data_IF_488713377491
#
_entry.id   IF_488713377491
#
_cell.length_a   1.000
_cell.length_b   1.000
_cell.length_c   1.000
_cell.angle_alpha   90.00
_cell.angle_beta   90.00
_cell.angle_gamma   90.00
#
_symmetry.space_group_name_H-M   'P 1'
#
loop_
_entity.id
_entity.type
_entity.pdbx_description
1 polymer ?
#
# COMPACT_ATOMS: atom_id res chain seq x y z
N UNK A 1 -25.28 -4.22 -34.40
CA UNK A 1 -24.43 -3.98 -33.30
C UNK A 1 -25.38 -2.97 -32.04
N UNK A 2 -24.65 -3.29 -31.00
CA UNK A 2 -25.09 -2.71 -29.79
C UNK A 2 -24.43 -1.16 -29.90
N UNK A 3 -25.26 -0.37 -28.88
CA UNK A 3 -24.36 1.19 -29.39
C UNK A 3 -23.51 0.78 -28.21
N UNK A 4 -22.55 1.68 -27.92
CA UNK A 4 -21.87 1.98 -27.00
C UNK A 4 -21.50 2.53 -25.67
N UNK A 5 -23.03 3.06 -26.07
CA UNK A 5 -23.94 3.56 -24.37
C UNK A 5 -24.71 2.37 -24.01
N UNK A 6 -25.34 1.79 -24.43
CA UNK A 6 -25.93 0.23 -24.24
C UNK A 6 -24.66 -0.45 -23.56
N UNK A 7 -23.22 -0.38 -24.45
CA UNK A 7 -22.15 -1.73 -23.80
C UNK A 7 -22.09 -0.75 -21.91
N UNK A 8 -21.81 0.60 -22.38
CA UNK A 8 -21.22 1.13 -20.88
C UNK A 8 -22.26 1.22 -19.82
N UNK A 9 -23.31 1.49 -20.46
CA UNK A 9 -24.30 1.43 -19.21
C UNK A 9 -24.33 -0.61 -18.73
N UNK A 10 -24.40 -1.30 -19.49
CA UNK A 10 -24.23 -2.58 -18.78
C UNK A 10 -23.42 -2.71 -18.33
N UNK A 11 -21.63 -2.09 -18.41
CA UNK A 11 -20.66 -2.30 -17.82
C UNK A 11 -20.60 -2.02 -16.69
N UNK A 12 -21.00 -1.02 -16.43
CA UNK A 12 -20.79 0.06 -14.88
C UNK A 12 -21.94 -0.68 -13.58
N UNK A 13 -21.12 -0.51 -12.58
CA UNK A 13 -21.98 -0.79 -11.15
C UNK A 13 -23.17 -0.06 -11.23
N UNK A 14 -24.37 -0.33 -10.02
CA UNK A 14 -24.86 0.89 -9.76
C UNK A 14 -24.99 1.61 -8.93
N UNK A 15 -24.46 0.58 -7.90
CA UNK A 15 -24.48 0.89 -5.84
C UNK A 15 -23.46 1.77 -5.82
N UNK A 16 -22.75 2.78 -5.02
CA UNK A 16 -21.76 2.95 -4.47
C UNK A 16 -20.34 2.01 -4.22
N UNK A 17 -19.26 2.18 -4.03
CA UNK A 17 -18.15 1.35 -3.59
C UNK A 17 -18.01 1.12 -2.20
N UNK A 18 -18.10 0.55 -1.56
CA UNK A 18 -18.16 -0.17 -0.34
C UNK A 18 -16.86 -0.58 0.25
N UNK A 19 -16.50 -0.44 1.49
CA UNK A 19 -15.13 -1.39 1.80
C UNK A 19 -15.69 -2.96 2.30
N UNK A 20 -15.44 -3.90 2.23
CA UNK A 20 -16.11 -5.25 2.32
C UNK A 20 -15.06 -5.88 3.11
N UNK A 21 -13.79 -5.96 3.40
CA UNK A 21 -12.56 -6.81 3.74
C UNK A 21 -11.36 -5.55 4.51
N UNK A 22 -11.02 -5.20 5.89
CA UNK A 22 -9.54 -4.78 5.85
C UNK A 22 -8.92 -6.04 6.76
N UNK A 23 -7.84 -5.95 6.63
CA UNK A 23 -6.46 -6.78 7.18
C UNK A 23 -5.78 -6.06 7.15
N UNK A 24 -4.74 -6.14 8.19
CA UNK A 24 -2.90 -5.20 9.04
C UNK A 24 -2.16 -6.55 8.84
N UNK A 25 -0.90 -5.81 8.95
CA UNK A 25 0.08 -7.18 8.98
C UNK A 25 1.25 -5.92 9.51
N UNK A 26 2.03 -6.36 10.44
CA UNK A 26 3.76 -5.80 10.97
C UNK A 26 4.62 -6.97 11.29
N UNK A 27 5.86 -6.27 10.99
CA UNK A 27 6.78 -7.16 10.96
C UNK A 27 6.76 -7.79 12.78
N UNK A 28 7.43 -8.83 12.87
CA UNK A 28 7.47 -8.97 14.20
C UNK A 28 8.83 -8.41 15.12
N UNK A 29 8.87 -7.75 14.30
CA UNK A 29 10.31 -7.08 15.40
C UNK A 29 9.94 -5.71 16.05
N UNK A 30 9.29 -5.30 16.97
CA UNK A 30 8.86 -4.53 17.94
C UNK A 30 10.29 -3.93 18.26
N UNK A 31 10.49 -2.41 18.51
CA UNK A 31 11.11 -1.35 19.00
C UNK A 31 10.11 -0.72 19.74
N UNK A 32 10.31 -0.49 20.96
CA UNK A 32 9.38 0.55 21.94
C UNK A 32 10.13 1.75 22.04
N UNK A 33 9.44 2.85 21.64
CA UNK A 33 9.96 4.37 21.53
C UNK A 33 10.87 4.36 22.63
N UNK A 34 10.14 4.33 23.87
CA UNK A 34 11.11 4.79 25.35
C UNK A 34 12.58 4.20 24.65
N UNK A 35 12.70 3.11 24.24
CA UNK A 35 14.02 2.04 23.84
C UNK A 35 14.59 2.50 22.76
N UNK A 36 14.06 3.09 21.89
CA UNK A 36 14.22 3.69 20.49
C UNK A 36 15.59 4.79 20.28
N UNK A 37 15.78 5.47 20.96
CA UNK A 37 16.98 6.44 21.26
C UNK A 37 18.32 5.50 21.32
N UNK A 38 18.44 4.52 22.50
CA UNK A 38 19.56 4.23 23.06
C UNK A 38 19.65 3.34 21.83
N UNK A 39 18.85 2.34 21.11
CA UNK A 39 18.80 1.62 20.00
C UNK A 39 19.56 1.93 18.79
N UNK A 40 19.00 3.13 18.40
CA UNK A 40 18.80 3.95 17.08
C UNK A 40 20.71 4.44 17.13
N UNK A 41 21.09 4.73 17.85
CA UNK A 41 22.51 5.71 18.69
C UNK A 41 23.73 4.36 18.22
N UNK A 42 23.28 3.34 19.02
CA UNK A 42 23.95 2.09 19.10
C UNK A 42 24.29 1.40 17.66
N UNK A 43 23.07 1.24 16.98
CA UNK A 43 23.01 0.30 15.56
C UNK A 43 23.75 0.97 14.65
N UNK A 44 23.72 2.85 14.88
CA UNK A 44 23.91 3.35 13.33
C UNK A 44 25.97 3.48 13.29
N UNK A 45 26.56 3.22 14.62
CA UNK A 45 27.59 2.67 14.65
C UNK A 45 28.25 3.90 14.06
N UNK A 46 27.61 5.61 14.06
CA UNK A 46 28.41 6.19 12.66
C UNK A 46 29.54 7.10 12.72
N UNK A 47 30.16 6.41 12.30
CA UNK A 47 31.78 6.73 11.99
C UNK A 47 32.69 6.46 9.75
N UNK A 48 32.27 5.44 9.64
CA UNK A 48 32.79 5.15 8.19
C UNK A 48 31.87 4.25 6.92
N UNK A 49 30.94 3.84 6.88
CA UNK A 49 30.57 3.33 6.21
C UNK A 49 29.80 3.42 4.79
N UNK A 50 30.72 3.48 3.64
CA UNK A 50 30.08 3.11 2.02
C UNK A 50 29.90 2.02 1.33
N UNK A 51 29.46 0.79 2.01
CA UNK A 51 28.35 0.17 1.63
C UNK A 51 26.76 0.19 1.55
N UNK A 52 26.06 1.61 1.26
CA UNK A 52 25.11 1.80 0.74
C UNK A 52 24.29 2.13 -0.50
N UNK A 53 25.29 1.55 -1.40
CA UNK A 53 25.22 1.49 -2.71
C UNK A 53 24.54 0.37 -3.30
N UNK A 54 24.48 -0.74 -2.51
CA UNK A 54 23.91 -1.99 -3.43
C UNK A 54 21.63 -1.80 -2.45
N UNK A 55 21.63 -1.08 -1.51
CA UNK A 55 19.81 -1.34 -0.78
C UNK A 55 18.83 0.11 -2.33
N UNK A 56 19.72 0.74 -3.12
CA UNK A 56 19.22 1.34 -4.20
C UNK A 56 18.63 1.00 -5.41
N UNK A 57 16.96 0.26 -4.79
CA UNK A 57 16.43 -0.50 -6.25
C UNK A 57 15.03 -0.78 -5.50
N UNK A 58 14.54 -0.35 -5.39
CA UNK A 58 12.74 -0.52 -5.04
C UNK A 58 11.55 0.02 -5.88
N UNK A 59 11.77 0.51 -7.09
CA UNK A 59 11.58 0.45 -7.71
C UNK A 59 11.75 -0.71 -9.25
N UNK A 60 11.42 -2.18 -8.89
CA UNK A 60 11.55 -2.67 -10.06
C UNK A 60 10.78 -3.28 -10.60
N UNK A 61 10.93 -3.95 -11.74
CA UNK A 61 9.56 -4.03 -13.03
C UNK A 61 10.40 -5.43 -13.05
N UNK A 62 9.28 -6.90 -12.75
CA UNK A 62 8.23 -6.05 -12.38
C UNK A 62 7.64 -6.07 -11.21
N UNK A 63 6.74 -5.17 -10.58
CA UNK A 63 6.33 -4.71 -9.99
C UNK A 63 5.94 -5.49 -8.89
N UNK A 64 5.95 -4.49 -7.84
CA UNK A 64 4.90 -5.27 -6.24
C UNK A 64 4.40 -5.53 -6.61
N UNK A 65 3.18 -5.26 -7.24
CA UNK A 65 1.83 -5.84 -7.71
C UNK A 65 1.64 -7.03 -8.21
N UNK A 66 3.19 -7.37 -9.37
CA UNK A 66 3.27 -8.62 -10.15
C UNK A 66 3.22 -9.45 -9.22
N UNK A 67 4.43 -9.02 -8.32
CA UNK A 67 4.64 -10.05 -7.06
C UNK A 67 3.84 -10.48 -6.23
N UNK A 68 2.78 -9.68 -5.73
CA UNK A 68 1.66 -9.77 -5.08
C UNK A 68 0.80 -11.12 -5.37
N UNK A 69 0.18 -10.57 -6.96
CA UNK A 69 -0.14 -11.27 -7.92
C UNK A 69 0.03 -12.81 -7.79
N UNK A 70 1.49 -13.30 -8.14
CA UNK A 70 1.37 -14.93 -7.91
C UNK A 70 1.59 -15.08 -6.65
N UNK A 71 1.88 -14.36 -5.56
CA UNK A 71 2.34 -14.77 -4.28
C UNK A 71 0.92 -15.04 -3.88
N UNK A 72 -0.68 -14.58 -4.29
CA UNK A 72 -1.57 -14.88 -3.93
C UNK A 72 -2.56 -15.72 -4.94
N UNK A 73 -1.57 -15.88 -5.47
CA UNK A 73 -2.10 -16.84 -6.42
C UNK A 73 -3.79 -16.24 -7.49
N UNK A 74 -3.75 -15.37 -7.65
CA UNK A 74 -4.52 -13.94 -8.31
C UNK A 74 -4.53 -14.76 -9.69
N UNK A 75 -5.54 -14.28 -10.63
CA UNK A 75 -6.00 -14.80 -12.09
C UNK A 75 -4.82 -13.91 -12.69
N UNK A 76 -4.43 -14.25 -14.03
CA UNK A 76 -3.51 -13.08 -14.53
C UNK A 76 -4.02 -12.33 -15.43
N UNK A 77 -5.61 -12.56 -15.13
CA UNK A 77 -5.68 -10.91 -16.17
C UNK A 77 -6.23 -10.00 -14.93
N UNK A 78 -5.74 -10.19 -14.06
CA UNK A 78 -6.17 -9.08 -12.55
C UNK A 78 -5.51 -7.81 -13.33
N UNK A 79 -6.32 -6.77 -13.03
CA UNK A 79 -6.27 -5.35 -13.54
C UNK A 79 -5.21 -4.34 -12.47
N UNK A 80 -4.28 -4.37 -12.95
CA UNK A 80 -2.72 -3.74 -12.23
C UNK A 80 -2.94 -2.45 -12.09
N UNK A 81 -2.98 -1.90 -10.47
CA UNK A 81 -2.31 -0.12 -10.50
C UNK A 81 -1.27 0.07 -9.80
N UNK A 82 0.31 -0.40 -10.49
CA UNK A 82 0.85 0.04 -9.22
C UNK A 82 1.66 1.56 -8.78
N UNK A 83 1.34 1.96 -7.61
CA UNK A 83 1.67 3.20 -7.14
C UNK A 83 2.99 3.39 -6.36
N UNK A 84 4.19 3.61 -7.11
CA UNK A 84 5.42 4.04 -6.37
C UNK A 84 5.56 5.70 -5.83
N UNK A 85 6.44 5.53 -4.26
CA UNK A 85 6.69 7.06 -4.55
C UNK A 85 5.87 8.52 -4.20
N UNK A 86 4.04 7.70 -3.69
CA UNK A 86 3.26 8.58 -3.26
C UNK A 86 3.74 9.10 -2.02
N UNK A 87 3.99 8.77 -1.04
CA UNK A 87 4.23 9.22 0.37
C UNK A 87 2.63 9.08 0.93
N UNK A 88 2.45 10.00 2.39
CA UNK A 88 1.60 9.61 3.32
C UNK A 88 0.36 9.51 3.28
N UNK A 89 -0.21 10.63 2.07
CA UNK A 89 -1.72 10.71 1.72
C UNK A 89 -1.90 9.66 0.45
N UNK A 90 -1.11 8.63 0.21
CA UNK A 90 -1.50 7.39 -0.94
C UNK A 90 -2.74 6.69 -0.13
N UNK A 91 -2.94 6.51 1.10
CA UNK A 91 -3.64 5.82 1.20
C UNK A 91 -5.40 6.53 0.99
N UNK A 92 -5.84 8.15 0.76
CA UNK A 92 -6.81 8.63 0.54
C UNK A 92 -6.62 8.52 -1.25
N UNK A 93 -5.59 8.42 -1.81
CA UNK A 93 -4.81 8.06 -3.40
C UNK A 93 -5.60 6.62 -3.32
N UNK A 94 -5.59 5.65 -2.97
CA UNK A 94 -5.82 4.48 -3.46
C UNK A 94 -7.24 3.96 -3.54
N UNK A 95 -7.64 4.64 -2.17
CA UNK A 95 -9.11 4.46 -1.98
C UNK A 95 -10.09 5.23 -2.83
N UNK A 96 -9.69 6.46 -3.16
CA UNK A 96 -10.46 6.99 -4.80
C UNK A 96 -10.52 6.32 -5.80
N UNK A 97 -8.85 5.93 -5.74
CA UNK A 97 -8.93 4.96 -7.05
C UNK A 97 -9.70 3.33 -7.15
N UNK A 98 -9.94 3.07 -5.85
CA UNK A 98 -10.62 1.86 -5.71
C UNK A 98 -11.82 2.28 -6.18
N UNK A 99 -12.49 2.96 -5.90
CA UNK A 99 -13.90 3.64 -5.62
C UNK A 99 -14.15 3.78 -7.43
N UNK A 100 -13.43 4.27 -8.19
CA UNK A 100 -13.80 4.50 -9.62
C UNK A 100 -13.43 3.51 -10.34
N UNK A 101 -12.52 2.18 -9.73
CA UNK A 101 -12.44 1.01 -10.28
C UNK A 101 -13.77 0.31 -9.82
N UNK A 102 -14.21 0.13 -8.68
CA UNK A 102 -15.88 -0.50 -8.54
C UNK A 102 -16.71 0.37 -8.72
N UNK A 103 -17.13 1.21 -8.81
CA UNK A 103 -18.23 2.20 -9.38
C UNK A 103 -18.09 1.78 -10.82
N UNK A 104 -17.04 1.78 -11.61
CA UNK A 104 -17.03 1.71 -12.57
C UNK A 104 -16.98 0.57 -13.57
N UNK A 105 -17.10 -0.85 -13.45
CA UNK A 105 -17.13 -1.87 -13.48
C UNK A 105 -18.01 -2.80 -12.60
N UNK A 106 -19.27 -3.52 -13.41
CA UNK A 106 -20.05 -3.91 -12.32
C UNK A 106 -18.99 -5.33 -12.40
N UNK A 107 -19.53 -5.78 -11.06
CA UNK A 107 -18.95 -7.18 -10.89
C UNK A 107 -17.71 -6.85 -10.09
N UNK A 108 -16.77 -5.73 -10.18
CA UNK A 108 -15.34 -5.75 -9.45
C UNK A 108 -15.33 -6.28 -8.42
N UNK A 109 -14.38 -6.95 -7.60
CA UNK A 109 -13.76 -7.03 -6.76
C UNK A 109 -12.18 -6.06 -6.68
N UNK A 110 -12.54 -4.96 -5.69
CA UNK A 110 -10.79 -4.16 -5.50
C UNK A 110 -9.89 -4.80 -4.71
N UNK A 111 -8.93 -5.38 -4.91
CA UNK A 111 -7.92 -5.69 -3.96
C UNK A 111 -6.54 -4.08 -3.93
N UNK A 112 -6.75 -3.53 -2.61
CA UNK A 112 -5.46 -2.82 -2.18
C UNK A 112 -5.32 -2.84 -1.75
N UNK A 113 -3.83 -3.00 -1.68
CA UNK A 113 -2.52 -3.19 -0.63
C UNK A 113 -1.84 -1.81 -0.63
N UNK A 114 -1.55 -1.24 0.81
CA UNK A 114 -0.43 0.06 1.21
C UNK A 114 0.94 -0.78 1.97
N UNK A 115 1.46 -0.81 1.70
CA UNK A 115 3.01 -2.01 2.17
C UNK A 115 4.01 -0.69 2.28
N UNK A 116 4.13 -0.46 3.62
CA UNK A 116 5.76 0.59 3.82
C UNK A 116 6.59 -0.39 4.31
N UNK A 117 7.42 0.19 4.45
CA UNK A 117 8.75 -0.55 4.98
C UNK A 117 9.78 0.61 4.99
N UNK A 118 10.21 0.86 6.19
CA UNK A 118 11.04 2.03 6.69
C UNK A 118 12.77 1.74 6.48
N UNK A 119 13.15 0.55 6.35
CA UNK A 119 14.51 0.87 5.70
C UNK A 119 14.97 1.07 4.81
N UNK A 120 13.81 1.89 3.71
CA UNK A 120 14.49 2.60 2.67
C UNK A 120 15.13 3.92 3.01
N UNK A 121 14.27 4.82 4.49
CA UNK A 121 14.42 5.99 4.63
C UNK A 121 15.81 5.64 5.92
N UNK A 122 15.69 4.54 6.69
CA UNK A 122 16.71 4.49 7.32
C UNK A 122 17.88 5.06 7.17
N UNK A 123 18.58 5.93 8.44
CA UNK A 123 19.73 6.74 8.06
C UNK A 123 20.57 6.94 9.59
N UNK A 124 22.01 6.78 9.81
CA UNK A 124 22.33 7.51 10.67
C UNK A 124 22.12 8.57 11.31
N UNK A 125 22.08 9.23 12.64
CA UNK A 125 21.56 10.97 13.16
C UNK A 125 22.92 11.72 11.93
N UNK A 126 22.56 13.24 11.81
CA UNK A 126 23.08 14.21 11.48
C UNK A 126 22.75 15.48 12.34
N UNK A 127 23.95 16.30 12.70
CA UNK A 127 23.30 17.67 13.19
C UNK A 127 22.59 18.15 12.60
N UNK A 128 23.07 18.11 11.00
CA UNK A 128 22.75 18.97 10.14
C UNK A 128 21.25 18.71 9.20
N UNK A 129 20.72 17.91 9.98
CA UNK A 129 19.53 17.50 9.72
C UNK A 129 18.51 16.99 10.61
N UNK A 130 18.24 17.84 11.32
CA UNK A 130 16.86 17.83 12.54
C UNK A 130 16.01 16.90 11.79
N UNK A 131 15.43 17.43 10.93
CA UNK A 131 14.24 17.29 9.85
C UNK A 131 14.34 15.54 9.66
N UNK A 132 15.76 14.84 9.37
CA UNK A 132 16.07 13.60 9.33
C UNK A 132 15.37 12.69 10.58
N UNK A 133 16.18 13.06 11.34
CA UNK A 133 15.62 12.78 12.81
C UNK A 133 14.51 12.30 13.33
N UNK A 134 13.73 14.04 13.21
CA UNK A 134 12.02 13.78 13.09
C UNK A 134 11.67 12.15 12.51
N UNK A 135 12.10 12.04 11.22
CA UNK A 135 11.55 10.94 10.03
C UNK A 135 12.29 9.82 11.18
N UNK A 136 13.20 9.54 11.70
CA UNK A 136 13.75 8.35 12.14
C UNK A 136 12.59 7.99 13.81
N UNK A 137 12.06 9.44 14.14
CA UNK A 137 10.88 8.97 14.89
C UNK A 137 10.39 8.56 15.07
N UNK A 138 9.21 9.20 13.58
CA UNK A 138 7.78 8.81 13.76
C UNK A 138 7.92 7.53 12.64
N UNK A 139 8.46 7.28 11.49
CA UNK A 139 8.33 6.32 10.80
C UNK A 139 8.04 4.94 11.33
N UNK A 140 7.48 4.13 10.95
CA UNK A 140 7.33 2.51 11.07
C UNK A 140 7.02 1.71 9.96
N UNK A 141 7.12 0.18 9.70
CA UNK A 141 6.53 -0.60 9.41
C UNK A 141 5.46 -1.27 9.29
N UNK A 142 4.57 -1.11 7.99
CA UNK A 142 3.25 -1.47 8.13
C UNK A 142 2.37 -1.83 6.94
N UNK A 143 1.57 -2.71 6.79
CA UNK A 143 0.60 -3.35 5.82
C UNK A 143 -0.34 -3.39 5.99
N UNK A 144 -1.08 -2.94 5.25
CA UNK A 144 -2.93 -2.70 4.87
C UNK A 144 -3.28 -3.14 3.83
N UNK A 145 -4.77 -4.29 3.62
CA UNK A 145 -5.26 -4.56 2.69
C UNK A 145 -6.89 -4.30 2.75
N UNK A 146 -7.33 -3.53 2.23
CA UNK A 146 -8.68 -3.54 1.89
C UNK A 146 -9.52 -4.05 0.43
N UNK A 147 -10.52 -4.95 0.81
CA UNK A 147 -11.15 -5.14 -0.76
C UNK A 147 -12.75 -4.27 -0.66
N UNK A 148 -12.85 -3.65 -1.84
CA UNK A 148 -13.61 -2.76 -2.37
C UNK A 148 -14.76 -3.39 -3.29
N UNK A 149 -15.83 -3.20 -3.23
CA UNK A 149 -16.84 -3.55 -4.24
C UNK A 149 -18.10 -2.45 -4.34
N UNK A 150 -18.89 -2.08 -5.57
CA UNK A 150 -20.07 -1.81 -5.59
C UNK A 150 -20.93 -2.76 -5.68
N UNK A 151 -22.57 -3.08 -5.06
CA UNK A 151 -23.42 -4.23 -5.48
C UNK A 151 -23.12 -5.16 -4.67
N UNK A 152 -22.92 -4.77 -3.59
CA UNK A 152 -22.25 -5.98 -2.54
C UNK A 152 -23.64 -6.81 -2.30
N UNK A 153 -23.63 -8.17 -2.12
CA UNK A 153 -24.49 -8.61 -2.03
C UNK A 153 -24.73 -9.20 -0.30
N UNK A 154 -25.81 -8.39 0.41
CA UNK A 154 -25.61 -8.64 1.56
C UNK A 154 -26.10 -9.89 2.45
N UNK A 155 -26.54 -11.00 1.54
CA UNK A 155 -26.47 -12.51 2.06
C UNK A 155 -25.53 -13.02 2.35
N UNK A 156 -24.65 -12.71 2.09
CA UNK A 156 -23.48 -13.26 2.31
C UNK A 156 -21.74 -12.33 2.47
N UNK A 157 -22.03 -11.09 1.97
CA UNK A 157 -21.05 -10.18 2.32
C UNK A 157 -21.49 -9.21 3.45
N UNK A 158 -20.74 -8.23 4.12
CA UNK A 158 -21.33 -7.48 5.65
C UNK A 158 -20.78 -6.18 5.29
N UNK A 159 -20.37 -5.20 4.23
CA UNK A 159 -19.96 -3.82 4.18
C UNK A 159 -19.72 -3.27 5.43
N UNK A 160 -19.20 -2.26 5.82
CA UNK A 160 -18.55 -1.70 6.44
C UNK A 160 -19.47 0.00 6.24
N UNK A 161 -19.20 0.49 5.45
CA UNK A 161 -19.94 1.73 4.50
C UNK A 161 -20.09 1.67 3.28
#
# INVERSE_FOLDING_TARGET
>A
MASVEEIRNAQRAKGPATILAIGTATPDHCVHQSDYADYYFRVTKSEHMTELKKKFNRVEMPGADYKLANLLGLETSVRRVMLYHQGCYAGGTVLRTAKDLAENNAGARVLVVCSKITVVTFRGPSKDSLDSLVGQALFGDGFAAVIVRSDSDVSIERPFF
#
